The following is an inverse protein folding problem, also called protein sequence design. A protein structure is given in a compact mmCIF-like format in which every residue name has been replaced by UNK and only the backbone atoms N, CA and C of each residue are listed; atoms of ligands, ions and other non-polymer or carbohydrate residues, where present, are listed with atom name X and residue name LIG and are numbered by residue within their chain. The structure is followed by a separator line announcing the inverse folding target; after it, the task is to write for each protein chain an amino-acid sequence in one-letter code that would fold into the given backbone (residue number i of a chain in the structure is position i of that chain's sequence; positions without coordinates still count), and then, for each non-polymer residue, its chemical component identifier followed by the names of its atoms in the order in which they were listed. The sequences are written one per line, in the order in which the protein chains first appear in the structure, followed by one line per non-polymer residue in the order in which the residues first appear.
data_IF_970704775133
#
_entry.id   IF_970704775133
#
_cell.length_a   1.000
_cell.length_b   1.000
_cell.length_c   1.000
_cell.angle_alpha   90.00
_cell.angle_beta   90.00
_cell.angle_gamma   90.00
#
_symmetry.space_group_name_H-M   'P 1'
#
loop_
_entity.id
_entity.type
_entity.pdbx_description
1 polymer ?
#
# COMPACT_ATOMS: atom_id res chain seq x y z
N UNK A 1 0.73 -14.83 2.40
CA UNK A 1 1.80 -14.12 2.03
C UNK A 1 0.79 -12.49 1.15
N UNK A 2 -0.41 -12.86 0.44
CA UNK A 2 -1.67 -12.25 0.02
C UNK A 2 -2.72 -11.83 1.46
N UNK A 3 -3.30 -12.69 1.84
CA UNK A 3 -3.36 -12.60 2.94
C UNK A 3 -2.93 -11.64 3.67
N UNK A 4 -1.61 -11.77 4.44
CA UNK A 4 -0.79 -11.21 5.39
C UNK A 4 -0.59 -9.83 4.76
N UNK A 5 -0.45 -9.38 3.72
CA UNK A 5 -0.71 -8.21 3.03
C UNK A 5 -1.48 -7.82 3.15
N UNK A 6 -2.90 -7.87 2.80
CA UNK A 6 -4.53 -7.52 2.53
C UNK A 6 -4.47 -7.24 4.48
N UNK A 7 -4.36 -8.09 4.96
CA UNK A 7 -4.46 -7.77 6.48
C UNK A 7 -3.83 -6.62 7.23
N UNK A 8 -2.45 -6.53 6.54
CA UNK A 8 -1.74 -5.41 6.80
C UNK A 8 -2.28 -3.95 6.20
N UNK A 9 -2.33 -4.05 5.37
CA UNK A 9 -3.01 -3.02 4.20
C UNK A 9 -4.01 -1.85 4.81
N UNK A 10 -5.25 -3.10 5.70
CA UNK A 10 -6.64 -3.53 6.24
C UNK A 10 -6.29 -2.17 7.40
N UNK A 11 -5.46 -2.76 7.83
CA UNK A 11 -5.34 -2.76 9.62
C UNK A 11 -4.62 -1.43 9.85
N UNK A 12 -3.41 -1.29 8.95
CA UNK A 12 -2.29 -0.46 9.62
C UNK A 12 -2.28 1.03 8.92
N UNK A 13 -2.97 0.80 7.27
CA UNK A 13 -2.93 1.62 6.40
C UNK A 13 -4.65 2.52 6.41
N UNK A 14 -5.25 1.60 5.78
CA UNK A 14 -6.60 1.72 5.47
C UNK A 14 -7.87 2.85 7.02
N UNK A 15 -7.47 1.63 7.95
CA UNK A 15 -8.16 1.99 9.08
C UNK A 15 -8.00 3.37 9.74
N UNK A 16 -6.60 2.73 9.81
CA UNK A 16 -5.97 3.92 10.47
C UNK A 16 -6.00 5.86 9.93
N UNK A 17 -5.76 5.33 8.44
CA UNK A 17 -5.97 6.65 7.81
C UNK A 17 -7.37 7.21 7.35
N UNK A 18 -8.24 6.96 7.58
CA UNK A 18 -9.55 6.66 7.50
C UNK A 18 -9.97 7.42 9.21
N UNK A 19 -9.60 6.85 9.65
CA UNK A 19 -10.19 7.51 11.47
C UNK A 19 -9.27 8.39 11.30
N UNK A 20 -8.16 8.74 11.24
CA UNK A 20 -7.22 10.49 11.69
C UNK A 20 -7.79 11.09 10.76
N UNK A 21 -8.04 10.97 9.28
CA UNK A 21 -9.04 12.33 8.11
C UNK A 21 -9.76 12.79 8.55
N UNK A 22 -10.86 11.85 8.66
CA UNK A 22 -12.10 11.80 9.10
C UNK A 22 -12.25 12.87 10.35
N UNK A 23 -11.32 12.30 11.57
CA UNK A 23 -11.11 13.26 12.57
C UNK A 23 -11.14 14.34 12.45
N UNK A 24 -9.65 14.55 11.45
CA UNK A 24 -9.18 15.94 10.97
C UNK A 24 -9.61 16.49 10.18
N UNK A 25 -10.64 16.20 9.83
CA UNK A 25 -11.87 17.10 8.59
C UNK A 25 -13.09 17.55 9.22
N UNK A 26 -13.69 16.83 10.36
CA UNK A 26 -14.78 16.94 11.00
C UNK A 26 -14.45 18.20 11.77
N UNK A 27 -13.35 18.46 12.69
CA UNK A 27 -12.38 19.20 13.95
C UNK A 27 -12.38 20.36 12.51
N UNK A 28 -11.83 20.64 11.22
CA UNK A 28 -11.56 21.84 10.27
C UNK A 28 -12.89 22.00 10.18
N UNK A 29 -13.82 21.21 9.90
CA UNK A 29 -15.26 22.21 8.71
C UNK A 29 -16.08 22.63 10.01
N UNK A 30 -15.82 22.20 11.41
CA UNK A 30 -16.85 22.42 12.61
C UNK A 30 -15.93 24.32 13.13
N UNK A 31 -14.73 23.93 13.18
CA UNK A 31 -13.81 25.21 13.47
C UNK A 31 -13.88 26.17 12.35
N UNK A 32 -14.26 26.04 10.94
CA UNK A 32 -14.59 26.85 9.74
C UNK A 32 -16.40 27.22 9.88
N UNK A 33 -17.25 26.25 10.16
CA UNK A 33 -18.44 26.94 10.49
C UNK A 33 -18.74 27.85 11.65
N UNK A 34 -17.70 27.16 12.56
CA UNK A 34 -17.89 28.79 13.67
C UNK A 34 -17.55 30.00 13.68
N UNK A 35 -16.32 29.58 12.77
CA UNK A 35 -16.03 31.59 12.56
C UNK A 35 -17.08 32.33 11.57
N UNK A 36 -17.58 31.13 10.27
CA UNK A 36 -18.69 31.73 9.44
C UNK A 36 -19.91 31.98 10.73
N UNK A 37 -20.20 31.50 11.52
CA UNK A 37 -21.36 31.74 11.98
C UNK A 37 -21.30 32.90 13.34
N UNK A 38 -19.86 32.80 13.74
CA UNK A 38 -19.75 34.20 14.28
C UNK A 38 -19.49 35.59 13.64
N UNK A 39 -19.12 35.15 12.50
CA UNK A 39 -18.87 36.31 11.29
C UNK A 39 -20.58 37.13 10.77
N UNK A 40 -21.46 36.14 11.21
CA UNK A 40 -22.79 36.31 10.51
C UNK A 40 -23.75 37.00 12.09
N UNK A 41 -23.32 36.81 12.82
CA UNK A 41 -23.96 37.34 14.32
C UNK A 41 -23.18 38.53 14.41
N UNK A 42 -21.64 38.98 14.09
CA UNK A 42 -21.14 40.40 14.09
C UNK A 42 -21.86 41.54 13.29
N UNK A 43 -22.06 40.61 11.71
CA UNK A 43 -22.85 41.59 10.96
C UNK A 43 -24.42 41.69 11.34
N UNK A 44 -24.92 41.12 11.73
CA UNK A 44 -26.63 41.16 12.71
C UNK A 44 -26.41 42.37 13.59
N UNK A 45 -25.57 42.01 14.45
CA UNK A 45 -25.48 42.84 15.54
C UNK A 45 -24.75 45.11 15.16
N UNK A 46 -24.09 44.43 14.27
CA UNK A 46 -23.79 45.88 13.60
C UNK A 46 -24.77 46.20 12.71
N UNK A 47 -25.49 45.17 12.24
CA UNK A 47 -26.69 45.78 11.52
C UNK A 47 -27.74 46.63 12.54
N UNK A 48 -27.96 45.90 13.95
CA UNK A 48 -28.77 46.08 15.24
C UNK A 48 -28.15 47.56 15.59
N UNK A 49 -27.00 47.73 15.69
CA UNK A 49 -26.21 49.19 15.94
C UNK A 49 -26.91 50.48 15.12
N UNK A 50 -26.48 50.01 13.88
CA UNK A 50 -26.93 50.95 12.78
C UNK A 50 -28.38 51.52 12.94
N UNK A 51 -29.38 50.88 13.18
CA UNK A 51 -30.49 51.34 13.46
C UNK A 51 -31.16 51.47 14.59
N UNK A 52 -30.20 51.22 15.89
CA UNK A 52 -30.60 51.71 17.28
C UNK A 52 -31.29 52.74 17.61
N UNK A 53 -32.32 52.71 18.43
CA UNK A 53 -32.55 54.19 19.04
C UNK A 53 -31.37 54.73 19.87
N UNK A 54 -31.91 56.11 20.65
CA UNK A 54 -30.44 56.61 21.49
C UNK A 54 -30.15 56.02 22.77
N UNK A 55 -32.11 55.68 23.11
CA UNK A 55 -32.23 54.71 23.99
C UNK A 55 -31.16 53.39 24.26
N UNK A 56 -31.31 52.67 22.89
CA UNK A 56 -30.65 51.20 23.15
C UNK A 56 -29.13 51.55 22.29
N UNK A 57 -28.55 52.61 21.84
CA UNK A 57 -27.46 52.50 21.58
C UNK A 57 -26.14 52.10 22.06
N UNK A 58 -26.20 52.22 23.74
CA UNK A 58 -25.43 52.12 24.04
C UNK A 58 -24.76 50.28 24.72
N UNK A 59 -26.31 49.71 24.76
CA UNK A 59 -26.56 48.21 25.04
C UNK A 59 -26.07 47.87 23.64
N UNK A 60 -26.74 48.20 22.35
CA UNK A 60 -25.98 47.79 20.91
C UNK A 60 -24.89 47.50 20.44
N UNK A 61 -23.72 48.78 20.98
CA UNK A 61 -22.56 48.76 21.13
C UNK A 61 -21.59 47.63 21.60
N UNK A 62 -22.51 47.33 22.93
CA UNK A 62 -21.62 46.22 23.89
C UNK A 62 -21.74 44.40 23.05
N UNK A 63 -23.24 45.22 22.60
CA UNK A 63 -23.17 43.51 21.97
C UNK A 63 -22.54 43.30 20.55
N UNK A 64 -22.24 44.48 19.82
CA UNK A 64 -21.21 44.83 18.72
C UNK A 64 -19.72 44.11 18.96
N UNK A 65 -19.21 44.88 20.34
CA UNK A 65 -17.98 44.65 21.14
C UNK A 65 -17.83 42.83 21.57
N UNK A 66 -18.96 42.48 22.36
CA UNK A 66 -19.31 40.93 22.56
C UNK A 66 -18.94 40.21 20.93
N UNK A 67 -19.68 40.72 20.15
CA UNK A 67 -19.47 39.41 18.99
C UNK A 67 -18.15 40.03 18.09
N UNK A 68 -17.51 41.21 18.58
CA UNK A 68 -15.52 40.88 17.98
C UNK A 68 -14.98 40.40 18.57
N UNK A 69 -15.13 40.03 19.80
CA UNK A 69 -14.97 39.28 20.44
C UNK A 69 -14.78 38.08 20.50
N UNK A 70 -16.38 37.63 20.51
CA UNK A 70 -16.38 36.02 19.72
C UNK A 70 -15.52 35.75 18.62
N UNK A 71 -15.78 36.39 17.38
CA UNK A 71 -15.46 36.50 16.25
C UNK A 71 -14.00 36.16 16.31
N UNK A 72 -12.66 36.85 16.98
CA UNK A 72 -11.90 36.78 17.13
C UNK A 72 -11.44 35.56 17.96
N UNK A 73 -12.21 35.38 19.37
CA UNK A 73 -11.88 33.99 19.69
C UNK A 73 -12.15 32.25 18.91
N UNK A 74 -13.00 32.64 18.22
CA UNK A 74 -13.05 31.19 17.25
C UNK A 74 -12.27 31.51 15.99
N UNK A 75 -11.58 32.44 15.90
CA UNK A 75 -10.81 32.23 14.64
C UNK A 75 -9.56 31.93 15.16
N UNK A 76 -9.03 32.76 16.00
CA UNK A 76 -8.01 31.79 17.06
C UNK A 76 -8.21 30.45 17.22
N UNK A 77 -9.09 29.77 17.60
CA UNK A 77 -9.26 28.59 17.88
C UNK A 77 -9.21 27.93 16.24
N UNK A 78 -10.00 28.02 15.42
CA UNK A 78 -9.80 28.23 14.36
C UNK A 78 -8.33 27.79 13.52
N UNK A 79 -7.28 28.86 13.60
CA UNK A 79 -6.19 28.54 13.03
C UNK A 79 -4.90 27.41 13.85
N UNK A 80 -5.35 27.52 15.18
CA UNK A 80 -4.52 26.67 15.82
C UNK A 80 -5.23 25.06 15.75
N UNK A 81 -6.40 25.38 15.33
CA UNK A 81 -6.75 23.80 15.10
C UNK A 81 -5.65 23.21 13.34
N UNK A 82 -6.27 24.18 12.71
CA UNK A 82 -5.76 23.71 11.31
C UNK A 82 -4.19 23.56 11.09
N UNK A 83 -3.04 24.36 12.14
CA UNK A 83 -1.97 23.87 12.64
C UNK A 83 -1.71 22.36 13.21
N UNK A 84 -2.55 22.16 14.32
CA UNK A 84 -2.14 21.33 15.23
C UNK A 84 -2.94 20.15 13.52
N UNK A 85 -3.58 19.89 12.66
CA UNK A 85 -4.30 19.23 11.45
C UNK A 85 -2.83 19.02 10.59
N UNK A 86 -2.28 20.00 10.15
CA UNK A 86 -0.85 19.84 9.13
C UNK A 86 0.68 19.73 10.03
N UNK A 87 0.44 19.84 10.95
CA UNK A 87 1.92 19.11 11.94
C UNK A 87 1.35 17.86 12.08
N UNK A 88 -0.20 17.11 11.72
CA UNK A 88 -0.04 15.89 12.70
C UNK A 88 0.83 15.08 11.65
N UNK A 89 1.80 14.02 12.32
CA UNK A 89 2.64 13.38 11.28
C UNK A 89 1.89 11.89 10.85
N UNK A 90 0.92 11.79 11.71
CA UNK A 90 0.27 10.12 11.53
C UNK A 90 -0.28 10.08 9.84
N UNK A 91 -0.94 10.97 8.81
CA UNK A 91 -0.95 10.62 7.68
C UNK A 91 0.34 10.13 6.79
N UNK A 92 1.22 10.48 7.21
CA UNK A 92 2.90 10.86 6.42
C UNK A 92 3.41 9.18 6.97
N UNK A 93 3.20 8.83 8.30
CA UNK A 93 3.19 7.19 9.02
C UNK A 93 2.45 6.17 8.11
N UNK A 94 1.01 6.54 7.94
CA UNK A 94 0.34 5.50 7.41
C UNK A 94 0.78 5.21 5.91
N UNK A 95 1.03 6.28 5.11
CA UNK A 95 1.98 6.19 4.02
C UNK A 95 2.94 5.22 3.62
N UNK A 96 3.39 5.43 4.72
CA UNK A 96 5.18 4.60 5.11
C UNK A 96 4.59 2.91 5.28
N UNK A 97 3.47 3.01 6.19
CA UNK A 97 3.16 1.50 6.54
C UNK A 97 2.43 1.30 5.33
N UNK A 98 1.90 1.64 4.24
CA UNK A 98 1.51 1.17 3.00
C UNK A 98 2.52 0.75 1.97
N UNK A 99 3.84 1.49 2.03
CA UNK A 99 4.51 1.27 1.00
C UNK A 99 5.33 0.25 1.84
N UNK A 100 5.57 0.49 2.83
CA UNK A 100 6.16 -1.36 3.78
C UNK A 100 5.42 -2.57 3.58
N UNK A 101 4.08 -2.28 3.11
CA UNK A 101 3.28 -3.78 2.91
C UNK A 101 3.47 -4.22 1.52
N UNK A 102 3.32 -2.59 0.74
CA UNK A 102 3.35 -3.42 -0.62
C UNK A 102 5.24 -3.92 -1.15
N UNK A 103 6.12 -3.46 -0.73
CA UNK A 103 7.79 -3.74 -0.57
C UNK A 103 7.74 -4.93 -0.22
N UNK A 104 7.27 -5.32 1.24
CA UNK A 104 7.51 -7.33 1.72
C UNK A 104 6.45 -7.69 0.85
N UNK A 105 5.66 -7.41 0.17
CA UNK A 105 5.15 -8.62 -1.02
C UNK A 105 5.22 -8.72 -2.15
N UNK A 106 5.55 -7.82 -2.72
CA UNK A 106 6.42 -7.85 -4.36
C UNK A 106 8.04 -8.26 -4.20
N UNK A 107 8.99 -8.42 -2.53
CA UNK A 107 9.86 -9.11 -2.65
C UNK A 107 9.84 -10.04 -2.47
N UNK A 108 8.67 -10.58 -1.46
CA UNK A 108 8.34 -12.15 -1.33
C UNK A 108 7.92 -13.09 -3.04
N UNK A 109 7.12 -12.21 -3.48
CA UNK A 109 6.50 -12.57 -4.72
C UNK A 109 7.78 -12.47 -6.06
N UNK A 110 7.98 -11.83 -6.07
CA UNK A 110 10.25 -11.66 -6.80
C UNK A 110 10.70 -13.54 -6.21
N UNK A 111 11.34 -13.25 -4.99
CA UNK A 111 12.04 -14.73 -4.56
C UNK A 111 11.13 -15.66 -4.70
N UNK A 112 9.64 -15.66 -4.80
CA UNK A 112 9.08 -16.86 -5.23
C UNK A 112 9.13 -17.28 -6.78
N UNK A 113 8.96 -16.35 -7.40
CA UNK A 113 9.41 -16.29 -9.34
C UNK A 113 10.80 -16.74 -9.24
N UNK A 114 11.99 -16.05 -8.67
CA UNK A 114 13.05 -17.04 -8.49
C UNK A 114 13.60 -18.07 -8.48
N UNK A 115 12.73 -18.80 -7.51
CA UNK A 115 12.85 -20.41 -7.31
C UNK A 115 12.44 -20.82 -8.33
N UNK A 116 10.86 -20.45 -9.21
CA UNK A 116 10.37 -21.47 -9.99
C UNK A 116 10.89 -21.25 -11.19
N UNK A 117 12.02 -20.26 -11.68
CA UNK A 117 12.77 -19.76 -12.40
C UNK A 117 14.03 -21.46 -12.80
N UNK A 118 14.29 -20.99 -11.26
CA UNK A 118 15.40 -22.17 -10.67
C UNK A 118 14.95 -23.41 -11.38
N UNK A 119 13.87 -24.10 -11.11
CA UNK A 119 13.07 -25.38 -11.29
C UNK A 119 12.93 -25.30 -12.41
N UNK A 120 12.52 -24.35 -13.37
CA UNK A 120 12.63 -24.56 -14.88
C UNK A 120 13.89 -24.39 -15.65
N UNK A 121 14.57 -24.12 -15.56
CA UNK A 121 15.79 -24.12 -15.74
C UNK A 121 16.56 -25.36 -15.85
N UNK A 122 16.36 -26.16 -14.79
CA UNK A 122 16.68 -27.23 -14.13
C UNK A 122 16.08 -28.41 -15.01
N UNK A 123 14.81 -28.38 -14.99
CA UNK A 123 13.67 -29.36 -15.74
C UNK A 123 13.94 -28.62 -17.79
N UNK A 124 14.37 -27.62 -18.16
CA UNK A 124 14.81 -27.60 -19.52
C UNK A 124 15.97 -28.37 -20.04
N UNK A 125 17.29 -28.06 -19.34
CA UNK A 125 18.96 -28.80 -19.45
C UNK A 125 18.48 -30.40 -19.47
N UNK A 126 17.30 -30.70 -18.44
CA UNK A 126 17.23 -32.16 -17.92
C UNK A 126 16.39 -32.66 -19.69
N UNK A 127 15.17 -31.94 -19.75
CA UNK A 127 14.76 -32.27 -21.31
C UNK A 127 15.14 -32.15 -22.49
N UNK A 128 16.50 -31.29 -22.34
CA UNK A 128 17.19 -31.27 -24.35
C UNK A 128 18.61 -32.58 -23.36
N UNK A 129 18.89 -32.92 -22.41
CA UNK A 129 19.74 -34.18 -22.20
C UNK A 129 18.98 -35.77 -22.72
N UNK A 130 17.72 -35.15 -22.54
CA UNK A 130 16.96 -36.85 -22.83
C UNK A 130 16.76 -37.04 -24.33
N UNK A 131 16.02 -35.41 -25.04
CA UNK A 131 16.04 -35.41 -26.27
C UNK A 131 17.01 -35.91 -26.89
N UNK A 132 18.22 -35.06 -26.37
CA UNK A 132 19.63 -35.74 -27.23
C UNK A 132 19.73 -36.99 -27.51
N UNK A 133 19.71 -37.67 -25.97
CA UNK A 133 20.20 -38.96 -25.74
C UNK A 133 19.30 -39.93 -26.98
N UNK A 134 18.09 -39.89 -27.00
CA UNK A 134 16.70 -40.58 -28.04
C UNK A 134 17.70 -40.07 -30.02
N UNK A 135 18.16 -39.07 -29.71
CA UNK A 135 18.31 -38.48 -31.71
C UNK A 135 19.40 -39.39 -31.94
N UNK A 136 20.49 -40.01 -30.93
CA UNK A 136 21.45 -40.52 -31.02
C UNK A 136 21.54 -42.08 -31.14
N UNK A 137 21.40 -42.01 -32.62
CA UNK A 137 21.40 -43.73 -32.55
C UNK A 137 22.73 -44.81 -32.11
N UNK A 138 21.90 -46.09 -31.52
CA UNK A 138 22.71 -46.64 -31.00
C UNK A 138 23.93 -47.45 -32.44
N UNK A 139 24.79 -47.19 -32.99
CA UNK A 139 25.40 -47.97 -33.82
C UNK A 139 26.95 -48.43 -32.28
N UNK A 140 25.84 -49.64 -31.69
CA UNK A 140 26.86 -50.69 -31.46
C UNK A 140 26.67 -51.43 -32.58
N UNK A 141 28.40 -51.57 -33.57
CA UNK A 141 28.66 -52.51 -34.02
C UNK A 141 29.41 -53.32 -33.32
N UNK A 142 28.36 -54.89 -33.80
CA UNK A 142 28.60 -56.15 -33.04
C UNK A 142 29.63 -57.08 -34.28
N UNK A 143 30.51 -57.20 -33.60
CA UNK A 143 31.36 -58.00 -34.49
C UNK A 143 30.82 -59.46 -34.74
N UNK A 144 30.93 -59.46 -36.16
CA UNK A 144 30.23 -60.86 -36.62
C UNK A 144 31.87 -61.65 -36.95
N UNK A 145 32.08 -62.92 -36.27
CA UNK A 145 32.64 -63.65 -36.20
C UNK A 145 32.03 -64.91 -37.34
N UNK A 146 32.38 -65.07 -38.06
CA UNK A 146 32.30 -66.83 -38.85
C UNK A 146 32.56 -66.37 -40.20
N UNK A 147 33.70 -67.35 -40.51
CA UNK A 147 33.33 -68.69 -41.07
C UNK A 147 34.99 -69.43 -41.84
N UNK A 148 35.51 -70.40 -41.27
CA UNK A 148 35.00 -71.89 -41.91
C UNK A 148 35.64 -72.78 -40.95
N UNK A 149 34.92 -73.82 -40.97
CA UNK A 149 34.90 -75.18 -40.49
C UNK A 149 35.95 -75.98 -40.69
N UNK A 150 36.60 -77.41 -40.29
CA UNK A 150 36.21 -78.48 -40.05
C UNK A 150 36.88 -79.53 -39.08
N UNK A 151 36.14 -80.32 -38.77
CA UNK A 151 36.64 -81.24 -37.69
C UNK A 151 37.24 -83.26 -38.80
N UNK A 152 37.79 -83.55 -37.56
CA UNK A 152 37.70 -85.25 -37.35
C UNK A 152 39.20 -85.79 -38.22
N UNK A 153 39.75 -86.40 -36.91
CA UNK A 153 40.06 -88.02 -37.06
C UNK A 153 40.64 -88.22 -35.72
N UNK A 154 40.46 -88.87 -34.98
CA UNK A 154 40.13 -90.10 -34.39
C UNK A 154 41.78 -90.95 -35.01
N UNK A 155 41.94 -91.83 -33.74
CA UNK A 155 41.96 -92.61 -32.97
C UNK A 155 43.36 -92.68 -31.73
N UNK A 156 43.06 -92.97 -30.49
CA UNK A 156 43.13 -93.85 -29.76
C UNK A 156 44.60 -94.58 -29.07
N UNK A 157 44.84 -94.97 -28.36
CA UNK A 157 46.24 -95.01 -26.95
C UNK A 157 46.95 -96.08 -26.68
N UNK A 158 48.56 -95.89 -26.48
CA UNK A 158 48.87 -96.67 -25.44
C UNK A 158 49.79 -95.98 -24.79
#
# INVERSE_FOLDING_TARGET
ACLDHDAAVQLNFLHTWQTTLNTSIAVAIKATQAVRVSRLKLDAAKQILKNASPAKQEHARLEVENAEDNLMQKTEVAITLMKTILENPEPIKNLNELAKAQLLYFSTAAEALSTIQGEIDKLSVAAEGQYRSVQSPSFSNTPHSRRLESPATTEVPL
#
